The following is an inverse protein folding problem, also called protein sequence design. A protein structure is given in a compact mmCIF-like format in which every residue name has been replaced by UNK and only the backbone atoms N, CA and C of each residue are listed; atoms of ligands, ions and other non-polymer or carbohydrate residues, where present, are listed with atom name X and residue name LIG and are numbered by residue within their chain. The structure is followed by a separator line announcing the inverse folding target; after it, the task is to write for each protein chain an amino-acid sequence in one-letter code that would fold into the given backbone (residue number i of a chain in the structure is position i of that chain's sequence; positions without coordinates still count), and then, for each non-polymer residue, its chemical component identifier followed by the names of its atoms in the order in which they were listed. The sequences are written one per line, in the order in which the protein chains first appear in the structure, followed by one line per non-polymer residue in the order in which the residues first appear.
data_IF_188476208232
#
_entry.id   IF_188476208232
#
_cell.length_a   1.000
_cell.length_b   1.000
_cell.length_c   1.000
_cell.angle_alpha   90.00
_cell.angle_beta   90.00
_cell.angle_gamma   90.00
#
_symmetry.space_group_name_H-M   'P 1'
#
loop_
_entity.id
_entity.type
_entity.pdbx_description
1 polymer ?
#
# COMPACT_ATOMS: atom_id res chain seq x y z
N UNK A 1 20.37 34.10 56.91
CA UNK A 1 18.47 33.03 56.91
C UNK A 1 18.43 32.78 55.51
N UNK A 2 19.59 31.18 55.49
CA UNK A 2 18.40 30.22 55.54
C UNK A 2 16.98 29.59 54.36
N UNK A 3 16.94 28.58 53.34
CA UNK A 3 16.34 28.03 52.59
C UNK A 3 15.45 28.64 52.17
N UNK A 4 14.72 28.06 50.77
CA UNK A 4 15.24 26.36 50.59
C UNK A 4 15.04 26.53 49.04
N UNK A 5 15.55 25.39 48.47
CA UNK A 5 15.36 24.32 46.99
C UNK A 5 13.67 23.93 47.05
N UNK A 6 13.08 24.01 45.92
CA UNK A 6 12.19 23.07 45.41
C UNK A 6 12.50 23.22 43.65
N UNK A 7 13.66 21.95 43.56
CA UNK A 7 12.87 21.08 42.48
C UNK A 7 11.96 20.67 42.14
N UNK A 8 10.82 21.17 41.47
CA UNK A 8 9.75 19.79 41.22
C UNK A 8 10.39 19.53 39.75
N UNK A 9 10.81 18.21 39.84
CA UNK A 9 10.67 17.29 39.12
C UNK A 9 8.99 16.61 38.82
N UNK A 10 8.03 17.01 38.30
CA UNK A 10 7.07 16.54 37.79
C UNK A 10 7.58 15.01 36.63
N UNK A 11 7.88 14.40 36.56
CA UNK A 11 7.51 13.46 35.79
C UNK A 11 6.26 12.93 34.63
N UNK A 12 5.87 13.70 33.87
CA UNK A 12 5.49 13.52 32.82
C UNK A 12 5.98 11.86 32.56
N UNK A 13 5.54 11.19 32.93
CA UNK A 13 5.22 9.59 32.60
C UNK A 13 4.11 9.82 31.93
N UNK A 14 4.61 10.01 30.42
CA UNK A 14 4.01 9.39 28.98
C UNK A 14 3.49 8.17 29.45
N UNK A 15 2.25 7.62 29.39
CA UNK A 15 1.59 6.39 29.81
C UNK A 15 2.15 6.09 28.20
N UNK A 16 3.08 5.10 27.67
CA UNK A 16 3.17 4.90 26.37
C UNK A 16 1.94 4.01 26.58
N UNK A 17 0.57 4.13 25.89
CA UNK A 17 -0.59 3.45 25.17
C UNK A 17 0.59 2.40 24.61
N UNK A 18 1.44 0.79 25.41
CA UNK A 18 1.35 0.24 24.64
C UNK A 18 -0.17 -0.59 24.18
N UNK A 19 -0.60 0.68 23.21
CA UNK A 19 -1.13 -0.60 21.43
C UNK A 19 -0.68 -2.09 22.18
N UNK A 20 -1.14 -2.65 22.12
CA UNK A 20 -1.07 -4.18 21.78
C UNK A 20 -1.93 -4.61 20.76
N UNK A 21 -0.65 -4.74 19.19
CA UNK A 21 -1.35 -4.83 18.49
C UNK A 21 -1.96 -6.30 18.15
N UNK A 22 -3.48 -5.88 17.84
CA UNK A 22 -4.55 -6.49 17.93
C UNK A 22 -3.90 -7.56 16.61
N UNK A 23 -3.18 -8.61 16.74
CA UNK A 23 -3.25 -9.46 15.44
C UNK A 23 -4.72 -9.24 14.88
N UNK A 24 -4.46 -9.38 13.33
CA UNK A 24 -5.35 -9.33 12.43
C UNK A 24 -6.55 -10.49 12.63
N UNK A 25 -7.77 -10.82 13.41
CA UNK A 25 -8.35 -11.96 13.78
C UNK A 25 -9.36 -12.86 12.78
N UNK A 26 -8.34 -13.08 11.42
CA UNK A 26 -9.18 -13.30 10.11
C UNK A 26 -9.40 -15.24 10.50
N UNK A 27 -10.46 -15.72 10.16
CA UNK A 27 -10.76 -16.71 10.46
C UNK A 27 -9.83 -17.46 9.15
N UNK A 28 -9.50 -17.39 8.41
CA UNK A 28 -8.99 -18.22 7.21
C UNK A 28 -7.28 -17.38 7.24
N UNK A 29 -6.54 -17.09 7.76
CA UNK A 29 -5.44 -16.44 8.27
C UNK A 29 -4.65 -17.53 9.69
N UNK A 30 -4.28 -18.73 8.95
CA UNK A 30 -3.14 -19.22 9.75
C UNK A 30 -1.56 -18.54 10.21
N UNK A 31 -1.63 -17.99 11.41
CA UNK A 31 -0.67 -17.58 12.57
C UNK A 31 0.92 -18.03 11.98
N UNK A 32 0.34 -18.81 11.46
CA UNK A 32 2.30 -19.48 11.44
C UNK A 32 2.60 -19.54 9.47
N UNK A 33 1.85 -18.94 9.24
CA UNK A 33 1.77 -18.79 7.86
C UNK A 33 2.76 -17.88 7.45
N UNK A 34 3.62 -17.93 6.54
CA UNK A 34 4.58 -16.97 5.89
C UNK A 34 4.13 -15.44 5.77
N UNK A 35 3.16 -15.66 5.43
CA UNK A 35 2.57 -14.32 5.07
C UNK A 35 1.50 -13.24 6.37
N UNK A 36 1.51 -14.23 7.72
CA UNK A 36 1.06 -13.81 8.59
C UNK A 36 1.27 -12.25 9.33
N UNK A 37 2.19 -12.34 9.41
CA UNK A 37 2.79 -10.96 9.77
C UNK A 37 2.70 -9.66 8.92
N UNK A 38 2.52 -9.99 7.61
CA UNK A 38 2.66 -8.59 6.22
C UNK A 38 0.83 -9.03 6.51
N UNK A 39 -0.06 -9.70 6.80
CA UNK A 39 -1.62 -9.61 6.91
C UNK A 39 -1.68 -8.79 7.76
N UNK A 40 -1.45 -8.89 9.23
CA UNK A 40 -0.95 -8.36 10.83
C UNK A 40 -0.82 -6.63 10.53
N UNK A 41 0.39 -6.98 9.81
CA UNK A 41 0.70 -5.50 9.96
C UNK A 41 0.07 -4.56 8.79
N UNK A 42 -0.68 -4.86 7.40
CA UNK A 42 -1.53 -4.22 6.61
C UNK A 42 -2.62 -3.88 7.45
N UNK A 43 -3.12 -4.55 8.29
CA UNK A 43 -4.56 -4.47 9.20
C UNK A 43 -4.55 -3.67 10.34
N UNK A 44 -3.59 -3.68 10.95
CA UNK A 44 -2.58 -2.55 11.97
C UNK A 44 -3.02 -1.35 11.40
N UNK A 45 -2.08 -0.96 9.89
CA UNK A 45 -2.06 0.69 9.30
C UNK A 45 -3.20 0.30 8.68
N UNK A 46 -5.00 0.06 9.32
CA UNK A 46 -6.06 0.23 8.44
C UNK A 46 -5.73 0.15 6.79
N UNK A 47 -5.01 -0.58 6.31
CA UNK A 47 -4.88 -0.06 5.10
C UNK A 47 -5.95 -1.45 4.25
N UNK A 48 -5.68 -2.71 5.00
CA UNK A 48 -6.82 -3.55 4.09
C UNK A 48 -7.28 -4.46 5.67
N UNK A 49 -8.78 -4.56 5.35
CA UNK A 49 -9.60 -4.75 6.75
C UNK A 49 -10.26 -6.36 6.71
N UNK A 50 -9.98 -7.30 5.67
CA UNK A 50 -10.56 -8.63 5.19
C UNK A 50 -12.14 -7.91 4.39
N UNK A 51 -12.83 -9.18 4.64
CA UNK A 51 -14.43 -9.26 4.09
C UNK A 51 -15.36 -9.00 5.32
N UNK A 52 -16.69 -8.62 4.76
CA UNK A 52 -17.45 -8.80 5.88
C UNK A 52 -17.29 -10.01 6.34
N UNK A 53 -17.57 -11.40 5.94
CA UNK A 53 -17.54 -12.08 6.67
C UNK A 53 -16.13 -13.02 7.44
N UNK A 54 -15.71 -11.74 7.79
CA UNK A 54 -14.51 -12.28 8.61
C UNK A 54 -12.74 -13.05 8.27
N UNK A 55 -13.07 -12.70 6.40
CA UNK A 55 -11.76 -13.72 5.83
C UNK A 55 -10.94 -12.42 5.22
N UNK A 56 -9.69 -12.46 5.48
CA UNK A 56 -8.83 -12.20 4.32
C UNK A 56 -8.37 -12.43 3.31
N UNK A 57 -8.84 -13.84 3.07
CA UNK A 57 -8.74 -14.50 1.71
C UNK A 57 -7.17 -14.87 1.03
N UNK A 58 -6.27 -15.02 1.62
CA UNK A 58 -4.81 -14.60 1.31
C UNK A 58 -4.41 -16.05 0.17
N UNK A 59 -4.65 -16.48 -0.53
CA UNK A 59 -5.09 -17.57 -1.61
C UNK A 59 -5.70 -16.85 -2.76
N UNK A 60 -6.76 -15.62 -2.50
CA UNK A 60 -7.17 -15.00 -3.63
C UNK A 60 -6.24 -14.04 -4.57
N UNK A 61 -6.85 -13.94 -5.92
CA UNK A 61 -6.36 -13.12 -6.30
C UNK A 61 -6.95 -11.79 -6.01
N UNK A 62 -6.02 -10.68 -5.99
CA UNK A 62 -6.53 -9.17 -5.57
C UNK A 62 -6.46 -8.31 -6.91
N UNK A 63 -7.69 -7.58 -7.01
CA UNK A 63 -8.21 -6.67 -8.62
C UNK A 63 -7.62 -5.93 -7.58
N UNK A 64 -7.31 -5.35 -9.52
CA UNK A 64 -6.50 -4.14 -9.91
C UNK A 64 -7.29 -2.74 -8.55
N UNK A 65 -8.26 -2.51 -8.38
CA UNK A 65 -9.12 -1.71 -7.65
C UNK A 65 -8.75 -1.99 -5.92
N UNK A 66 -9.21 -3.12 -5.52
CA UNK A 66 -8.27 -3.44 -4.16
C UNK A 66 -7.10 -2.87 -3.83
N UNK A 67 -6.53 -3.67 -4.64
CA UNK A 67 -4.83 -3.16 -4.79
C UNK A 67 -4.70 -1.87 -5.18
N UNK A 68 -4.90 -1.17 -5.77
CA UNK A 68 -4.76 0.50 -5.78
C UNK A 68 -5.34 0.82 -4.38
N UNK A 69 -6.56 0.90 -3.46
CA UNK A 69 -7.06 0.92 -2.46
C UNK A 69 -6.18 0.83 -1.29
N UNK A 70 -5.58 -0.39 -1.41
CA UNK A 70 -4.41 -0.90 -0.15
C UNK A 70 -3.33 -0.02 -0.65
N UNK A 71 -2.39 0.28 -1.65
CA UNK A 71 -1.37 0.95 -1.73
C UNK A 71 -1.72 2.75 -1.15
N UNK A 72 -2.87 3.13 -1.86
CA UNK A 72 -3.83 4.29 -1.10
C UNK A 72 -3.70 4.80 0.15
N UNK A 73 -4.21 3.85 1.11
CA UNK A 73 -4.32 3.65 2.31
C UNK A 73 -3.11 3.51 2.98
N UNK A 74 -2.24 3.16 2.77
CA UNK A 74 -1.13 3.04 2.76
C UNK A 74 -0.37 4.38 2.91
N UNK A 75 -0.56 5.22 2.32
CA UNK A 75 0.50 6.36 2.18
C UNK A 75 -0.67 7.60 2.71
N UNK A 76 -2.14 7.48 2.74
CA UNK A 76 -2.89 8.33 2.99
C UNK A 76 -3.77 8.08 4.06
N UNK A 77 -3.79 6.99 4.62
CA UNK A 77 -5.04 6.22 5.95
C UNK A 77 -6.46 6.43 5.15
N UNK A 78 -6.88 5.87 5.46
CA UNK A 78 -8.56 5.43 4.99
C UNK A 78 -8.90 7.11 4.28
N UNK A 79 -9.90 6.87 3.58
CA UNK A 79 -10.48 7.85 2.84
C UNK A 79 -11.81 8.18 3.56
N UNK A 80 -12.08 9.76 3.42
CA UNK A 80 -13.30 10.57 3.87
C UNK A 80 -13.19 11.89 3.21
N UNK A 81 -14.49 12.54 3.81
CA UNK A 81 -14.80 13.64 2.87
C UNK A 81 -13.83 14.65 2.93
N UNK A 82 -12.94 14.48 3.83
CA UNK A 82 -11.84 15.73 4.37
C UNK A 82 -10.32 15.70 3.43
N UNK A 83 -10.03 14.23 3.05
CA UNK A 83 -9.22 13.71 2.11
C UNK A 83 -9.02 13.05 1.44
N UNK A 84 -10.55 13.23 0.87
CA UNK A 84 -10.97 12.74 -0.39
C UNK A 84 -10.24 13.61 -1.52
N UNK A 85 -10.31 12.65 -2.67
CA UNK A 85 -9.67 13.75 -3.49
C UNK A 85 -10.99 14.79 -4.93
N UNK A 86 -11.10 15.62 -5.05
CA UNK A 86 -12.08 17.07 -5.01
C UNK A 86 -12.10 16.77 -6.82
N UNK A 87 -11.04 16.46 -7.31
CA UNK A 87 -10.62 16.27 -9.57
C UNK A 87 -11.65 14.66 -9.57
N UNK A 88 -12.05 14.65 -9.86
CA UNK A 88 -12.72 13.62 -11.09
C UNK A 88 -11.77 13.37 -12.17
N UNK A 89 -11.81 12.05 -12.13
CA UNK A 89 -10.80 12.03 -13.37
C UNK A 89 -11.56 10.82 -14.82
N UNK A 90 -11.21 10.99 -15.66
CA UNK A 90 -12.13 10.84 -17.09
C UNK A 90 -12.74 9.18 -17.06
N UNK A 91 -12.28 8.60 -15.75
CA UNK A 91 -12.61 6.87 -16.11
C UNK A 91 -13.36 6.92 -14.85
N UNK A 92 -13.80 7.83 -14.20
CA UNK A 92 -14.51 7.58 -12.83
C UNK A 92 -16.35 6.80 -13.39
N UNK A 93 -16.59 6.87 -14.51
CA UNK A 93 -17.82 6.22 -14.89
C UNK A 93 -17.99 4.59 -15.32
N UNK A 94 -16.46 4.07 -15.35
CA UNK A 94 -16.00 2.67 -15.59
C UNK A 94 -15.82 1.69 -14.33
N UNK A 95 -15.61 2.71 -12.85
CA UNK A 95 -15.09 2.07 -12.02
C UNK A 95 -16.25 1.64 -10.54
N UNK A 96 -15.85 0.85 -10.07
CA UNK A 96 -16.89 0.56 -8.59
C UNK A 96 -17.15 1.64 -8.03
N UNK A 97 -18.37 2.42 -7.67
CA UNK A 97 -18.62 3.54 -6.65
C UNK A 97 -17.39 3.21 -5.48
N UNK A 98 -17.45 2.50 -5.09
CA UNK A 98 -16.64 2.13 -3.68
C UNK A 98 -15.00 2.47 -4.24
N UNK A 99 -14.64 2.37 -5.17
CA UNK A 99 -13.00 2.36 -5.53
C UNK A 99 -12.94 3.76 -6.21
N UNK A 100 -13.63 4.43 -6.83
CA UNK A 100 -13.74 5.87 -6.97
C UNK A 100 -12.47 6.89 -6.47
N UNK A 101 -13.05 6.96 -5.11
CA UNK A 101 -12.29 8.00 -4.13
C UNK A 101 -10.46 7.65 -4.62
N UNK A 102 -10.29 6.34 -4.29
CA UNK A 102 -8.65 5.76 -4.54
C UNK A 102 -8.21 5.84 -5.42
N UNK A 103 -9.03 5.43 -6.61
CA UNK A 103 -8.57 5.69 -7.92
C UNK A 103 -7.93 6.96 -8.11
N UNK A 104 -9.50 8.01 -7.79
CA UNK A 104 -8.63 9.15 -7.88
C UNK A 104 -7.23 9.67 -7.26
N UNK A 105 -7.17 9.39 -6.36
CA UNK A 105 -6.30 9.87 -5.47
C UNK A 105 -5.46 9.08 -5.75
N UNK A 106 -5.03 7.74 -5.86
CA UNK A 106 -3.75 7.21 -7.07
C UNK A 106 -3.64 8.01 -8.41
N UNK A 107 -4.48 8.98 -9.27
CA UNK A 107 -4.40 9.88 -9.96
C UNK A 107 -3.35 10.96 -9.54
N UNK A 108 -3.81 11.15 -8.65
CA UNK A 108 -3.47 12.69 -7.56
C UNK A 108 -1.79 12.53 -7.10
N UNK A 109 -1.75 11.48 -6.65
CA UNK A 109 -0.85 10.56 -6.17
C UNK A 109 0.48 10.39 -7.41
N UNK A 110 -0.12 10.18 -8.37
CA UNK A 110 1.09 9.75 -9.71
C UNK A 110 1.12 8.18 -9.85
N UNK A 111 0.65 7.47 -9.02
CA UNK A 111 0.60 6.10 -8.74
C UNK A 111 -0.16 5.23 -9.82
N UNK A 112 -0.74 5.78 -10.63
CA UNK A 112 -1.46 5.63 -11.96
C UNK A 112 -1.69 7.04 -12.71
N UNK A 113 -1.55 7.02 -14.23
CA UNK A 113 -1.87 7.93 -15.15
C UNK A 113 -2.77 7.11 -16.18
N UNK A 114 -3.18 8.28 -17.02
CA UNK A 114 -4.03 8.06 -18.46
C UNK A 114 -3.23 6.88 -19.34
N UNK A 115 -1.91 7.01 -19.68
CA UNK A 115 -1.63 5.84 -20.46
C UNK A 115 -1.58 4.42 -19.43
N UNK A 116 -1.98 4.21 -18.71
CA UNK A 116 -2.21 2.53 -17.76
C UNK A 116 -3.48 2.65 -18.35
N UNK A 117 -3.73 2.38 -18.95
CA UNK A 117 -5.15 2.21 -19.56
C UNK A 117 -5.77 0.56 -19.30
N UNK A 118 -5.44 -0.51 -18.58
CA UNK A 118 -5.31 -1.87 -18.13
C UNK A 118 -6.35 -0.71 -16.43
N UNK A 119 -5.68 -0.11 -15.53
CA UNK A 119 -6.52 0.13 -14.43
C UNK A 119 -7.55 1.18 -14.82
N UNK A 120 -8.34 1.05 -16.21
CA UNK A 120 -9.47 1.42 -16.44
C UNK A 120 -10.68 0.11 -15.95
N UNK A 121 -10.07 -0.61 -16.09
CA UNK A 121 -11.03 -2.14 -16.11
C UNK A 121 -11.35 -2.11 -14.58
N UNK A 122 -12.66 -3.33 -14.31
CA UNK A 122 -12.59 -2.86 -13.29
C UNK A 122 -13.11 -4.83 -12.57
N UNK A 123 -13.03 -4.88 -11.27
CA UNK A 123 -12.90 -6.57 -10.84
C UNK A 123 -11.77 -7.46 -11.55
N UNK A 124 -10.69 -7.05 -12.07
CA UNK A 124 -10.10 -7.70 -13.11
C UNK A 124 -9.14 -7.92 -12.06
N UNK A 125 -8.05 -8.99 -12.00
CA UNK A 125 -6.85 -9.70 -11.07
C UNK A 125 -5.72 -8.45 -11.51
N UNK A 126 -4.89 -8.16 -10.38
CA UNK A 126 -3.89 -7.02 -10.58
C UNK A 126 -2.67 -8.13 -10.78
N UNK A 127 -2.28 -8.16 -12.09
CA UNK A 127 -1.26 -8.93 -12.35
C UNK A 127 0.67 -8.52 -11.37
N UNK A 128 1.60 -9.10 -11.34
CA UNK A 128 3.09 -8.61 -10.41
C UNK A 128 3.15 -7.56 -11.19
N UNK A 129 3.26 -7.09 -12.82
CA UNK A 129 4.25 -5.86 -13.24
C UNK A 129 3.33 -4.77 -13.18
N UNK A 130 1.83 -5.09 -13.23
CA UNK A 130 1.09 -3.78 -12.47
C UNK A 130 1.80 -3.28 -10.94
N UNK A 131 1.35 -4.46 -10.28
CA UNK A 131 1.93 -3.98 -8.68
C UNK A 131 2.82 -3.48 -8.46
N UNK A 132 4.35 -4.03 -9.48
CA UNK A 132 5.56 -3.53 -9.29
C UNK A 132 5.63 -2.04 -10.00
N UNK A 133 4.59 -1.53 -11.22
CA UNK A 133 4.52 -0.27 -11.73
C UNK A 133 3.99 0.32 -10.27
N UNK A 134 2.88 0.67 -9.73
CA UNK A 134 2.22 1.09 -8.85
C UNK A 134 3.20 1.40 -7.93
N UNK A 135 3.91 0.42 -6.97
CA UNK A 135 4.86 0.39 -5.95
C UNK A 135 6.20 0.95 -6.09
N UNK A 136 6.40 0.82 -7.38
CA UNK A 136 7.28 1.68 -7.66
C UNK A 136 7.23 3.52 -7.23
N UNK A 137 6.09 3.85 -8.53
CA UNK A 137 5.90 5.16 -8.19
C UNK A 137 5.53 5.59 -6.68
N UNK A 138 4.79 4.53 -5.81
CA UNK A 138 4.63 4.94 -4.81
C UNK A 138 5.72 5.03 -3.65
N UNK A 139 6.70 4.71 -4.13
CA UNK A 139 7.88 4.68 -3.48
C UNK A 139 8.88 6.38 -3.98
N UNK A 140 8.54 6.72 -5.18
CA UNK A 140 8.80 7.58 -6.25
C UNK A 140 8.62 8.85 -5.18
N UNK A 141 6.75 8.43 -5.12
CA UNK A 141 6.39 10.02 -4.66
C UNK A 141 6.63 9.91 -2.87
N UNK A 142 6.90 9.06 -2.40
CA UNK A 142 7.61 8.97 -1.01
C UNK A 142 8.98 9.79 -0.90
N UNK A 143 9.57 10.25 -2.06
CA UNK A 143 10.71 10.23 -2.14
C UNK A 143 11.79 9.40 -1.71
N UNK A 144 11.68 8.15 -1.77
CA UNK A 144 13.15 6.69 -1.78
C UNK A 144 13.79 7.27 -3.19
N UNK A 145 15.05 7.33 -2.80
CA UNK A 145 15.83 7.08 -3.87
C UNK A 145 15.50 5.59 -4.62
N UNK A 146 15.61 5.97 -5.98
CA UNK A 146 15.67 4.61 -7.37
C UNK A 146 17.30 3.94 -7.17
N UNK A 147 17.06 2.72 -7.28
CA UNK A 147 18.20 2.40 -7.68
C UNK A 147 19.24 2.63 -8.77
N UNK A 148 20.24 3.48 -8.87
CA UNK A 148 20.82 3.47 -10.05
C UNK A 148 21.16 2.95 -10.98
N UNK A 149 21.41 1.58 -10.86
CA UNK A 149 22.02 1.04 -11.61
C UNK A 149 21.12 -0.53 -11.61
N UNK A 150 19.98 -0.78 -12.06
CA UNK A 150 19.53 -1.61 -12.50
C UNK A 150 19.66 -2.97 -13.43
N UNK A 151 20.77 -2.88 -14.12
CA UNK A 151 20.93 -3.62 -15.28
C UNK A 151 21.61 -5.46 -15.04
N UNK A 152 22.29 -5.20 -13.67
CA UNK A 152 22.81 -6.14 -13.09
C UNK A 152 21.72 -7.22 -12.54
N UNK A 153 20.63 -6.98 -12.17
CA UNK A 153 19.21 -7.84 -12.19
C UNK A 153 18.73 -8.43 -13.32
N UNK A 154 18.48 -8.12 -14.40
CA UNK A 154 18.11 -8.31 -15.77
C UNK A 154 18.96 -10.16 -15.78
N UNK A 155 19.97 -10.43 -15.39
CA UNK A 155 20.38 -11.83 -15.37
C UNK A 155 19.62 -12.81 -14.22
N UNK A 156 19.28 -12.21 -13.34
CA UNK A 156 19.05 -12.38 -11.84
C UNK A 156 17.11 -13.09 -12.18
N UNK A 157 16.97 -12.49 -13.04
CA UNK A 157 15.58 -12.77 -13.44
C UNK A 157 15.00 -13.37 -14.84
N UNK A 158 14.44 -15.09 -14.45
CA UNK A 158 15.34 -16.53 -15.51
C UNK A 158 14.13 -16.08 -16.33
N UNK A 159 12.92 -15.13 -16.35
CA UNK A 159 11.91 -15.04 -17.25
C UNK A 159 11.85 -13.42 -17.77
N UNK A 160 12.46 -12.70 -17.63
CA UNK A 160 12.76 -11.21 -18.25
C UNK A 160 12.28 -10.88 -19.24
N UNK A 161 12.45 -11.88 -20.06
CA UNK A 161 12.36 -11.59 -21.53
C UNK A 161 10.36 -12.04 -22.15
N UNK A 162 9.90 -12.23 -21.11
CA UNK A 162 8.43 -12.54 -20.79
C UNK A 162 7.97 -11.71 -20.44
N UNK A 163 8.30 -10.53 -19.73
CA UNK A 163 7.73 -9.42 -18.72
C UNK A 163 7.59 -8.62 -19.78
N UNK A 164 6.46 -8.16 -20.34
CA UNK A 164 6.06 -6.87 -20.56
C UNK A 164 6.86 -5.65 -20.61
N UNK A 165 7.38 -5.00 -21.68
CA UNK A 165 8.74 -4.30 -21.56
C UNK A 165 8.67 -2.31 -20.94
N UNK A 166 6.37 -2.36 -21.07
CA UNK A 166 6.09 -1.57 -19.88
C UNK A 166 6.21 -1.62 -18.32
N UNK A 167 6.37 -3.11 -18.04
CA UNK A 167 6.29 -3.07 -16.81
C UNK A 167 8.27 -3.39 -16.45
N UNK A 168 9.10 -3.84 -17.25
CA UNK A 168 10.50 -4.03 -17.26
C UNK A 168 11.51 -3.12 -16.10
N UNK A 169 11.49 -2.21 -16.19
CA UNK A 169 12.19 -0.67 -15.65
C UNK A 169 11.24 -0.79 -13.81
N UNK A 170 10.24 -1.01 -13.94
CA UNK A 170 9.38 -1.24 -12.85
C UNK A 170 9.82 -2.46 -11.69
N UNK A 171 9.64 -3.49 -12.29
CA UNK A 171 9.73 -5.03 -11.94
C UNK A 171 11.50 -4.97 -11.99
N UNK A 172 12.32 -4.29 -12.26
CA UNK A 172 13.81 -3.83 -11.85
C UNK A 172 14.12 -3.09 -11.00
N UNK A 173 13.37 -2.29 -10.87
CA UNK A 173 13.02 -1.16 -9.54
C UNK A 173 12.61 -2.22 -8.12
N UNK A 174 11.66 -2.59 -8.57
CA UNK A 174 11.04 -3.45 -6.95
C UNK A 174 12.06 -4.74 -6.32
N UNK A 175 12.95 -5.61 -7.81
CA UNK A 175 13.44 -6.52 -7.46
C UNK A 175 14.84 -6.10 -6.79
N UNK A 176 15.46 -4.63 -6.78
CA UNK A 176 16.24 -4.50 -6.41
C UNK A 176 16.14 -3.69 -4.80
N UNK A 177 14.67 -3.55 -4.54
CA UNK A 177 14.87 -3.12 -2.90
C UNK A 177 14.49 -4.46 -2.16
N UNK A 178 14.36 -5.83 -3.00
CA UNK A 178 13.97 -6.49 -2.40
C UNK A 178 12.11 -6.98 -2.55
#
# INVERSE_FOLDING_TARGET
MKKRILATFLSAVTLISCSSALAADYSDVNQSAWYASYVNKISELNAFSGYEDGTFRPDNQITQEEFIKTVVCLICGELNESNAPTVKNTWNSKWSSWAIPYLDKAFELGLITEQDTMFKLVGIPCNRGEMAKVITRAAEYLKEDSVADTSTYITKLKDYNRIKEEYKPYVLQAYAKG
#
